data_IF_332941455389
#
_entry.id   IF_332941455389
#
_cell.length_a   1.000
_cell.length_b   1.000
_cell.length_c   1.000
_cell.angle_alpha   90.00
_cell.angle_beta   90.00
_cell.angle_gamma   90.00
#
_symmetry.space_group_name_H-M   'P 1'
#
loop_
_entity.id
_entity.type
_entity.pdbx_description
1 polymer ?
#
# COMPACT_ATOMS: atom_id res chain seq x y z
N UNK A 1 4.46 14.84 2.72
CA UNK A 1 5.85 14.72 2.53
C UNK A 1 6.35 15.51 3.36
N UNK A 2 6.36 17.23 2.87
CA UNK A 2 6.38 18.24 3.25
C UNK A 2 6.83 18.49 5.02
N UNK A 3 5.27 17.95 5.22
CA UNK A 3 5.21 18.23 7.12
C UNK A 3 6.21 17.04 7.83
N UNK A 4 6.73 16.35 7.36
CA UNK A 4 7.54 14.76 7.72
C UNK A 4 8.84 16.03 7.51
N UNK A 5 9.59 16.23 6.47
CA UNK A 5 10.82 16.52 5.99
C UNK A 5 11.09 17.85 7.15
N UNK A 6 9.77 18.73 7.23
CA UNK A 6 10.00 20.06 8.03
C UNK A 6 10.55 19.60 9.59
N UNK A 7 9.85 18.86 10.05
CA UNK A 7 10.27 18.41 11.43
C UNK A 7 11.32 17.42 11.83
N UNK A 8 11.19 16.87 10.95
CA UNK A 8 13.36 15.74 10.92
C UNK A 8 14.34 16.96 10.78
N UNK A 9 14.22 17.78 10.01
CA UNK A 9 15.22 18.99 9.88
C UNK A 9 15.53 20.05 11.38
N UNK A 10 14.20 19.99 12.09
CA UNK A 10 14.60 20.54 13.69
C UNK A 10 14.95 19.24 14.39
N UNK A 11 15.39 18.02 14.42
CA UNK A 11 15.71 17.19 15.19
C UNK A 11 16.61 16.33 14.78
N UNK A 12 17.41 16.30 13.74
CA UNK A 12 18.63 15.84 12.76
C UNK A 12 19.68 17.17 12.94
N UNK A 13 20.80 16.48 13.29
CA UNK A 13 21.76 17.40 13.66
C UNK A 13 22.28 17.52 11.91
N UNK A 14 23.13 18.48 12.16
CA UNK A 14 23.50 18.89 10.77
C UNK A 14 24.76 17.88 10.21
N UNK A 15 24.65 17.32 9.13
CA UNK A 15 25.21 16.05 8.64
C UNK A 15 25.21 14.91 9.16
N UNK A 16 23.53 14.83 9.89
CA UNK A 16 22.81 13.55 9.86
C UNK A 16 22.20 13.08 8.84
N UNK A 17 21.85 11.86 8.85
CA UNK A 17 21.40 11.38 7.62
C UNK A 17 20.00 10.65 7.59
N UNK A 18 18.96 10.49 6.97
CA UNK A 18 17.22 10.29 6.87
C UNK A 18 17.16 9.33 6.10
N UNK A 19 16.73 7.93 6.06
CA UNK A 19 16.35 7.01 5.12
C UNK A 19 15.05 6.57 5.28
N UNK A 20 14.38 6.86 4.24
CA UNK A 20 13.13 6.56 3.97
C UNK A 20 13.13 5.18 3.25
N UNK A 21 11.76 4.62 3.58
CA UNK A 21 11.03 2.77 3.02
C UNK A 21 9.99 3.36 2.92
N UNK A 22 9.66 3.46 1.73
CA UNK A 22 8.11 3.22 1.21
C UNK A 22 8.14 2.16 0.26
N UNK A 23 6.62 1.46 0.43
CA UNK A 23 6.13 0.72 -1.03
C UNK A 23 6.04 1.41 -1.74
N UNK A 24 6.29 0.97 -3.04
CA UNK A 24 6.39 1.59 -4.54
C UNK A 24 5.36 0.71 -5.29
N UNK A 25 4.34 1.75 -5.31
CA UNK A 25 3.02 0.32 -6.12
C UNK A 25 2.81 -1.14 -5.94
N UNK A 26 2.13 -1.30 -5.13
CA UNK A 26 1.10 -2.51 -4.93
C UNK A 26 0.39 -2.37 -6.08
N UNK A 27 0.77 -2.65 -7.49
CA UNK A 27 -0.75 -3.02 -8.67
C UNK A 27 -1.63 -3.62 -7.69
N UNK A 28 -2.39 -2.80 -7.50
CA UNK A 28 -3.14 -2.92 -5.74
C UNK A 28 -4.34 -3.81 -5.74
N UNK A 29 -3.55 -4.41 -5.01
CA UNK A 29 -4.54 -5.37 -4.34
C UNK A 29 -5.65 -5.42 -3.89
N UNK A 30 -5.84 -4.24 -2.99
CA UNK A 30 -7.52 -3.77 -2.50
C UNK A 30 -8.24 -4.01 -3.49
N UNK A 31 -8.20 -4.01 -4.75
CA UNK A 31 -9.05 -4.17 -6.15
C UNK A 31 -9.49 -5.35 -5.88
N UNK A 32 -8.82 -6.47 -5.73
CA UNK A 32 -9.63 -7.62 -5.45
C UNK A 32 -10.59 -7.73 -3.78
N UNK A 33 -10.62 -7.22 -3.14
CA UNK A 33 -11.26 -6.48 -2.23
C UNK A 33 -12.34 -5.89 -2.34
N UNK A 34 -12.08 -4.70 -2.91
CA UNK A 34 -13.28 -3.98 -3.72
C UNK A 34 -14.01 -5.38 -4.46
N UNK A 35 -13.50 -5.98 -5.49
CA UNK A 35 -14.38 -6.86 -6.31
C UNK A 35 -14.84 -7.65 -5.18
N UNK A 36 -14.70 -8.14 -4.42
CA UNK A 36 -15.50 -8.96 -2.88
C UNK A 36 -16.91 -8.28 -2.16
N UNK A 37 -16.25 -6.61 -1.87
CA UNK A 37 -17.51 -6.02 -1.69
C UNK A 37 -18.41 -5.56 -2.24
N UNK A 38 -18.12 -5.78 -4.19
CA UNK A 38 -19.74 -5.52 -5.07
C UNK A 38 -20.32 -6.83 -5.47
N UNK A 39 -19.63 -8.05 -4.85
CA UNK A 39 -20.50 -8.95 -4.48
C UNK A 39 -21.20 -9.03 -3.76
N UNK A 40 -21.10 -8.45 -2.61
CA UNK A 40 -21.85 -8.11 -1.27
C UNK A 40 -22.53 -7.11 -1.81
N UNK A 41 -22.74 -6.14 -2.64
CA UNK A 41 -23.59 -5.00 -2.90
C UNK A 41 -24.09 -6.13 -3.98
N UNK A 42 -23.96 -6.46 -4.79
CA UNK A 42 -25.48 -7.47 -6.01
C UNK A 42 -25.96 -8.75 -4.61
N UNK A 43 -25.28 -8.88 -3.69
CA UNK A 43 -26.21 -9.52 -2.79
C UNK A 43 -27.30 -9.04 -1.98
N UNK A 44 -27.11 -7.87 -1.87
CA UNK A 44 -28.16 -6.76 -1.07
C UNK A 44 -27.15 -6.21 0.47
N UNK A 45 -26.18 -7.03 0.57
CA UNK A 45 -25.21 -6.93 1.80
C UNK A 45 -25.08 -5.52 2.37
N UNK A 46 -24.64 -4.89 1.28
CA UNK A 46 -24.36 -3.67 1.26
C UNK A 46 -24.33 -2.63 0.33
N UNK A 47 -24.60 -1.60 0.61
CA UNK A 47 -25.04 -0.16 -0.05
C UNK A 47 -23.92 -0.13 -1.20
N UNK A 48 -24.17 0.35 -2.16
CA UNK A 48 -23.01 0.79 -3.23
C UNK A 48 -22.66 2.02 -2.72
N UNK A 49 -23.30 2.92 -2.63
CA UNK A 49 -23.03 4.64 -1.78
C UNK A 49 -22.14 4.29 -1.24
N UNK A 50 -21.82 3.74 -0.08
CA UNK A 50 -21.04 2.91 0.64
C UNK A 50 -19.78 2.84 0.52
N UNK A 51 -19.32 2.19 -0.67
CA UNK A 51 -18.26 2.26 -1.46
C UNK A 51 -17.74 2.77 -2.31
N UNK A 52 -18.79 4.12 -2.27
CA UNK A 52 -18.12 5.02 -3.58
C UNK A 52 -17.83 6.12 -2.78
N UNK A 53 -18.28 6.57 -1.53
CA UNK A 53 -17.91 7.06 -0.59
C UNK A 53 -16.74 6.81 0.06
N UNK A 54 -16.11 5.42 0.28
CA UNK A 54 -15.06 4.82 0.93
C UNK A 54 -13.59 4.96 0.05
N UNK A 55 -12.45 5.14 1.02
CA UNK A 55 -11.36 5.40 0.24
C UNK A 55 -9.95 4.91 1.12
N UNK A 56 -9.58 4.59 0.69
CA UNK A 56 -8.24 3.97 1.26
C UNK A 56 -7.17 5.32 1.36
N UNK A 57 -6.48 5.23 3.01
CA UNK A 57 -6.02 7.07 2.60
C UNK A 57 -4.20 6.26 2.38
N UNK A 58 -4.29 5.68 1.18
CA UNK A 58 -2.62 5.27 0.93
C UNK A 58 -2.32 6.26 -0.12
N UNK A 59 -0.89 6.33 -0.03
CA UNK A 59 -0.41 7.11 -1.55
C UNK A 59 0.77 6.21 -1.50
N UNK A 60 1.54 5.92 -2.98
CA UNK A 60 2.71 5.96 -3.01
C UNK A 60 3.48 6.64 -4.11
N UNK A 61 4.87 7.32 -3.42
CA UNK A 61 5.03 8.06 -4.20
C UNK A 61 5.76 8.01 -5.11
N UNK A 62 6.29 8.08 -6.21
CA UNK A 62 6.96 8.11 -7.37
C UNK A 62 8.46 9.06 -6.97
N UNK A 63 9.54 8.48 -7.35
CA UNK A 63 10.95 8.79 -7.11
C UNK A 63 10.77 10.63 -7.05
N UNK A 64 10.15 10.87 -8.75
CA UNK A 64 9.78 12.25 -8.66
C UNK A 64 9.14 13.10 -7.64
N UNK A 65 8.14 12.12 -7.25
CA UNK A 65 7.33 12.76 -5.99
C UNK A 65 8.30 13.44 -4.87
N UNK A 66 9.16 12.39 -4.37
CA UNK A 66 9.95 12.76 -3.48
C UNK A 66 11.02 13.71 -3.01
N UNK A 67 11.32 14.00 -5.07
CA UNK A 67 12.65 15.00 -5.09
C UNK A 67 11.88 16.38 -5.38
N UNK A 68 10.87 16.26 -5.63
CA UNK A 68 10.14 18.02 -5.49
C UNK A 68 9.99 18.26 -4.41
N UNK A 69 9.18 16.97 -3.37
CA UNK A 69 9.34 17.80 -1.67
C UNK A 69 10.43 18.01 -0.95
N UNK A 70 11.75 17.55 -1.33
CA UNK A 70 12.84 17.40 -0.89
C UNK A 70 13.47 19.14 -0.96
N UNK A 71 13.06 19.01 -2.55
CA UNK A 71 13.85 20.05 -3.45
C UNK A 71 13.18 21.35 -2.38
N UNK A 72 11.46 21.80 -2.58
CA UNK A 72 10.98 22.55 -1.67
C UNK A 72 10.99 22.79 -0.16
N UNK A 73 11.81 21.47 0.26
CA UNK A 73 12.07 21.75 2.18
C UNK A 73 13.04 22.37 2.05
N UNK A 74 14.32 22.14 1.21
CA UNK A 74 15.77 23.17 1.40
C UNK A 74 16.66 22.67 2.59
N UNK A 75 16.23 21.62 3.29
CA UNK A 75 16.97 21.39 4.62
C UNK A 75 17.84 19.91 4.09
N UNK A 76 17.34 19.14 3.19
CA UNK A 76 17.88 17.67 3.15
C UNK A 76 18.45 17.59 1.78
N UNK A 77 19.89 17.14 1.81
CA UNK A 77 20.25 16.86 0.25
C UNK A 77 19.79 15.43 0.03
N UNK A 78 19.77 14.98 -1.31
CA UNK A 78 19.41 13.50 -1.92
C UNK A 78 20.86 12.79 -2.34
N UNK A 79 21.23 12.17 -1.15
CA UNK A 79 22.12 10.90 -1.16
C UNK A 79 21.87 9.96 -2.04
N UNK A 80 20.48 9.42 -2.17
CA UNK A 80 20.15 8.09 -2.87
C UNK A 80 18.61 8.24 -2.91
N UNK A 81 18.07 8.17 -4.12
CA UNK A 81 16.74 7.91 -4.20
C UNK A 81 17.05 6.41 -5.78
N UNK A 82 16.24 5.22 -4.92
CA UNK A 82 16.04 4.00 -6.27
C UNK A 82 15.15 3.39 -6.13
N UNK A 83 14.50 2.76 -7.25
CA UNK A 83 13.28 1.33 -6.74
C UNK A 83 14.41 0.14 -6.43
N UNK A 84 14.02 -0.72 -5.56
CA UNK A 84 14.47 -1.46 -4.88
C UNK A 84 13.52 -2.42 -5.39
N UNK A 85 13.67 -3.80 -5.26
CA UNK A 85 13.24 -5.01 -5.33
C UNK A 85 14.16 -6.01 -4.23
N UNK A 86 13.92 -5.95 -2.93
CA UNK A 86 14.45 -6.46 -1.66
C UNK A 86 13.83 -8.00 -1.83
N UNK A 87 14.38 -8.79 -2.77
CA UNK A 87 14.87 -10.30 -3.00
C UNK A 87 14.40 -10.94 -1.93
N UNK A 88 13.64 -11.25 -1.16
CA UNK A 88 13.18 -11.51 -0.20
C UNK A 88 12.85 -13.29 -0.49
N UNK A 89 13.38 -14.55 -0.73
CA UNK A 89 12.57 -15.92 -0.85
C UNK A 89 11.44 -15.32 -0.42
N UNK A 90 10.94 -14.75 0.34
CA UNK A 90 9.60 -15.40 0.60
C UNK A 90 8.55 -14.76 -0.04
N UNK A 91 9.18 -12.97 -1.15
CA UNK A 91 8.09 -12.94 -2.20
C UNK A 91 8.07 -13.76 -3.29
N UNK A 92 9.14 -14.50 -3.53
CA UNK A 92 9.07 -15.71 -4.50
C UNK A 92 8.62 -16.78 -4.63
N UNK A 93 7.96 -16.92 -3.07
CA UNK A 93 7.24 -18.42 -2.06
C UNK A 93 6.47 -17.64 -1.85
N UNK A 94 6.07 -16.73 -1.47
CA UNK A 94 4.69 -16.46 -0.90
C UNK A 94 3.23 -16.38 -1.76
N UNK A 95 2.42 -17.67 -1.77
CA UNK A 95 1.50 -17.34 -2.18
C UNK A 95 0.27 -16.10 -1.96
N UNK A 96 -0.76 -16.36 -2.91
CA UNK A 96 -1.27 -14.95 -2.99
C UNK A 96 -2.19 -14.72 -1.52
N UNK A 97 -2.56 -16.34 -0.95
CA UNK A 97 -3.02 -16.43 -0.05
C UNK A 97 -2.31 -15.56 0.93
N UNK A 98 -1.30 -16.08 1.34
CA UNK A 98 -0.62 -15.31 2.50
C UNK A 98 -0.35 -13.91 2.59
N UNK A 99 -0.57 -12.68 1.12
CA UNK A 99 0.13 -11.78 0.50
C UNK A 99 -1.44 -11.23 1.05
N UNK A 100 -2.42 -11.79 0.82
CA UNK A 100 -3.98 -11.23 1.44
C UNK A 100 -3.93 -11.33 2.74
N UNK A 101 -3.92 -11.71 3.84
CA UNK A 101 -3.80 -12.17 5.32
C UNK A 101 -3.18 -11.06 5.85
N UNK A 102 -1.68 -10.80 4.96
CA UNK A 102 -1.18 -9.68 5.11
C UNK A 102 -1.97 -8.59 5.02
N UNK A 103 -2.24 -8.32 3.97
CA UNK A 103 -3.11 -6.75 3.29
C UNK A 103 -4.03 -6.67 4.58
N UNK A 104 -4.84 -8.03 4.44
CA UNK A 104 -5.65 -7.58 5.79
C UNK A 104 -5.52 -6.90 6.65
N UNK A 105 -4.53 -7.79 7.62
CA UNK A 105 -3.78 -7.19 8.93
C UNK A 105 -3.36 -5.62 8.64
N UNK A 106 -3.10 -5.26 7.63
CA UNK A 106 -2.81 -3.90 7.42
C UNK A 106 -3.95 -2.79 7.22
N UNK A 107 -4.84 -3.76 6.63
CA UNK A 107 -6.35 -2.25 6.10
C UNK A 107 -7.37 -2.77 7.33
N UNK A 108 -7.98 -3.69 7.30
CA UNK A 108 -9.07 -4.11 7.27
C UNK A 108 -9.82 -3.60 8.41
N UNK A 109 -9.07 -2.88 9.93
CA UNK A 109 -9.67 -1.45 10.38
C UNK A 109 -10.47 -0.73 9.68
N UNK A 110 -9.54 -0.08 8.86
CA UNK A 110 -10.55 0.34 8.04
C UNK A 110 -11.99 0.33 7.22
N UNK A 111 -11.89 -0.93 6.63
CA UNK A 111 -12.99 -1.22 6.08
C UNK A 111 -14.42 -1.95 7.37
N UNK A 112 -13.72 -2.39 8.52
CA UNK A 112 -14.44 -1.96 10.06
C UNK A 112 -15.04 -0.85 10.11
N UNK A 113 -14.40 0.13 10.20
CA UNK A 113 -15.03 1.56 10.52
C UNK A 113 -15.69 2.01 9.50
N UNK A 114 -15.77 1.92 8.26
CA UNK A 114 -16.82 2.11 7.72
C UNK A 114 -17.68 1.11 7.25
N UNK A 115 -17.61 -0.08 7.14
CA UNK A 115 -18.95 -1.12 6.94
C UNK A 115 -19.37 -1.85 7.67
N UNK A 116 -18.48 -1.70 9.23
CA UNK A 116 -18.82 -2.60 10.33
C UNK A 116 -18.13 -3.91 9.95
N UNK A 117 -18.17 -4.59 11.00
CA UNK A 117 -16.98 -5.90 11.02
C UNK A 117 -17.56 -6.98 10.57
N UNK A 118 -18.56 -7.27 10.36
CA UNK A 118 -19.48 -8.33 10.01
C UNK A 118 -19.52 -8.11 8.40
N UNK A 119 -19.17 -7.02 7.70
CA UNK A 119 -19.08 -6.86 6.16
C UNK A 119 -17.74 -7.01 5.89
N UNK A 120 -16.73 -6.30 6.63
CA UNK A 120 -15.77 -6.74 6.90
C UNK A 120 -14.99 -7.73 6.50
N UNK A 121 -15.19 -8.63 8.03
CA UNK A 121 -14.44 -10.03 7.46
C UNK A 121 -15.25 -10.90 6.54
N UNK A 122 -16.41 -10.55 5.76
CA UNK A 122 -16.88 -11.31 5.30
C UNK A 122 -16.16 -10.96 3.63
N UNK A 123 -15.86 -9.28 3.71
CA UNK A 123 -15.23 -9.02 2.49
C UNK A 123 -14.14 -9.84 1.72
N UNK A 124 -13.02 -9.57 3.28
CA UNK A 124 -11.68 -10.29 3.12
C UNK A 124 -11.78 -11.89 2.93
N UNK A 125 -12.67 -12.31 3.74
CA UNK A 125 -12.80 -14.03 3.51
C UNK A 125 -12.96 -14.41 2.41
N UNK A 126 -14.11 -13.43 1.60
CA UNK A 126 -14.25 -14.04 0.24
C UNK A 126 -12.85 -14.29 -1.07
N UNK A 127 -12.31 -12.49 -0.61
CA UNK A 127 -10.98 -12.67 -1.60
C UNK A 127 -10.25 -13.74 -0.86
N UNK A 128 -9.74 -13.70 0.50
CA UNK A 128 -8.63 -14.87 0.40
C UNK A 128 -8.66 -16.15 -0.37
N UNK A 129 -10.23 -16.48 -0.63
CA UNK A 129 -10.67 -17.79 -1.13
C UNK A 129 -10.21 -17.39 -2.82
N UNK A 130 -10.06 -15.91 -3.40
CA UNK A 130 -9.76 -15.70 -4.67
C UNK A 130 -8.50 -16.01 -4.82
N UNK A 131 -7.65 -16.49 -3.97
CA UNK A 131 -6.44 -16.58 -3.99
C UNK A 131 -5.81 -16.95 -5.18
N UNK A 132 -6.78 -18.16 -6.09
CA UNK A 132 -5.47 -19.13 -7.16
C UNK A 132 -5.78 -18.06 -8.38
N UNK A 133 -6.79 -16.83 -8.82
CA UNK A 133 -7.10 -16.09 -9.42
C UNK A 133 -6.21 -14.98 -9.48
N UNK A 134 -5.79 -14.79 -7.58
CA UNK A 134 -4.93 -13.62 -7.47
C UNK A 134 -3.33 -13.86 -7.75
N UNK A 135 -3.24 -15.26 -7.72
CA UNK A 135 -1.69 -15.97 -7.86
C UNK A 135 -1.46 -15.38 -9.41
N UNK A 136 -2.74 -16.01 -10.32
CA UNK A 136 -3.18 -15.58 -11.62
C UNK A 136 -2.46 -14.39 -12.31
N UNK A 137 -2.90 -13.72 -11.83
CA UNK A 137 -2.33 -12.20 -12.09
C UNK A 137 -1.68 -11.42 -11.55
N UNK A 138 -1.40 -12.01 -10.23
CA UNK A 138 0.44 -11.58 -9.86
C UNK A 138 1.36 -12.02 -10.77
N UNK A 139 1.15 -13.21 -11.19
CA UNK A 139 2.30 -13.79 -11.85
C UNK A 139 2.26 -12.65 -13.55
N UNK A 140 1.40 -12.25 -14.00
CA UNK A 140 1.30 -12.01 -15.23
C UNK A 140 1.76 -10.60 -15.15
N UNK A 141 1.22 -10.24 -14.00
CA UNK A 141 1.20 -7.94 -13.85
C UNK A 141 2.10 -7.36 -12.75
N UNK A 142 2.58 -8.69 -12.21
CA UNK A 142 3.80 -7.64 -10.94
C UNK A 142 4.97 -7.38 -11.48
N UNK A 143 5.18 -6.70 -12.16
CA UNK A 143 6.52 -5.97 -12.66
C UNK A 143 7.82 -5.35 -11.74
N UNK A 144 8.52 -6.05 -11.26
CA UNK A 144 10.25 -6.00 -10.39
C UNK A 144 10.20 -4.92 -9.94
N UNK A 145 9.72 -4.21 -9.52
CA UNK A 145 10.12 -3.08 -7.97
C UNK A 145 8.83 -3.16 -7.03
N UNK A 146 9.17 -2.99 -5.76
CA UNK A 146 8.31 -2.94 -4.72
C UNK A 146 8.49 -1.94 -3.64
N UNK A 147 9.36 -1.06 -3.82
CA UNK A 147 10.02 -0.81 -2.46
C UNK A 147 11.03 0.76 -3.57
N UNK A 148 10.66 1.62 -2.56
CA UNK A 148 11.11 2.71 -3.62
C UNK A 148 12.17 3.49 -1.70
N UNK A 149 13.73 3.36 -1.72
CA UNK A 149 14.40 3.39 -0.94
C UNK A 149 15.27 5.28 -1.55
N UNK A 150 15.06 6.05 -0.38
CA UNK A 150 15.92 7.18 -0.09
C UNK A 150 16.76 7.19 1.06
N UNK A 151 17.55 7.90 0.40
CA UNK A 151 18.82 7.89 1.72
C UNK A 151 18.96 10.38 1.32
N UNK A 152 18.44 10.29 2.53
CA UNK A 152 18.71 12.21 3.06
C UNK A 152 19.45 12.42 3.87
#
# INVERSE_FOLDING_TARGET
MEMLLNARAEEIVEGGMMVIISPQSSECLLKFVGSSLMDLVSEKKLDESLIDSFNVPTYFPSPKDITKAVEKNICFSIERIELTYPKSKLVEETDAKTLMINLRAVVEVLFMKDFGSEIAEEAFTRTILKSDEISTWIKTNYQKACQLFVAL
#
